data_IF_117154143046
#
_entry.id   IF_117154143046
#
_cell.length_a   1.000
_cell.length_b   1.000
_cell.length_c   1.000
_cell.angle_alpha   90.00
_cell.angle_beta   90.00
_cell.angle_gamma   90.00
#
_symmetry.space_group_name_H-M   'P 1'
#
loop_
_entity.id
_entity.type
_entity.pdbx_description
1 polymer ?
#
# COMPACT_ATOMS: atom_id res chain seq x y z
N UNK A 1 -4.70 49.96 -1.35
CA UNK A 1 -5.59 48.44 -2.51
C UNK A 1 -4.69 47.90 -2.60
N UNK A 2 -4.75 46.30 -2.27
CA UNK A 2 -3.96 45.29 -2.39
C UNK A 2 -4.21 43.74 -2.66
N UNK A 3 -4.15 43.41 -4.06
CA UNK A 3 -4.55 42.52 -4.62
C UNK A 3 -3.57 42.08 -5.77
N UNK A 4 -2.77 41.58 -5.24
CA UNK A 4 -2.32 41.07 -6.37
C UNK A 4 -1.54 39.30 -5.85
N UNK A 5 -1.83 38.78 -4.73
CA UNK A 5 -1.47 37.50 -4.21
C UNK A 5 -2.43 36.31 -4.23
N UNK A 6 -3.55 36.77 -4.18
CA UNK A 6 -4.97 35.90 -4.43
C UNK A 6 -4.78 35.14 -5.91
N UNK A 7 -4.83 36.08 -6.61
CA UNK A 7 -4.98 35.36 -8.44
C UNK A 7 -3.91 34.36 -8.77
N UNK A 8 -2.70 34.55 -8.20
CA UNK A 8 -1.75 33.54 -8.71
C UNK A 8 -1.93 31.95 -8.33
N UNK A 9 -2.68 31.99 -6.75
CA UNK A 9 -2.90 31.23 -6.38
C UNK A 9 -4.17 30.31 -6.97
N UNK A 10 -5.42 31.03 -7.58
CA UNK A 10 -6.18 30.44 -8.10
C UNK A 10 -5.70 30.15 -9.96
N UNK A 11 -4.88 30.25 -10.46
CA UNK A 11 -4.03 29.83 -11.53
C UNK A 11 -3.22 28.78 -11.65
N UNK A 12 -2.68 29.03 -10.35
CA UNK A 12 -1.81 27.56 -10.41
C UNK A 12 -3.16 26.46 -9.80
N UNK A 13 -4.25 26.50 -8.80
CA UNK A 13 -5.45 25.47 -8.71
C UNK A 13 -5.93 25.11 -10.14
N UNK A 14 -6.32 25.79 -11.01
CA UNK A 14 -6.77 25.99 -12.13
C UNK A 14 -6.34 24.95 -13.16
N UNK A 15 -4.78 25.41 -13.72
CA UNK A 15 -4.01 24.64 -14.32
C UNK A 15 -3.51 23.38 -13.96
N UNK A 16 -3.38 22.63 -12.62
CA UNK A 16 -3.25 21.80 -12.28
C UNK A 16 -4.72 20.60 -12.61
N UNK A 17 -5.84 21.00 -12.35
CA UNK A 17 -6.92 20.24 -13.15
C UNK A 17 -7.51 20.19 -14.41
N UNK A 18 -6.72 20.82 -15.18
CA UNK A 18 -6.88 20.83 -17.04
C UNK A 18 -5.94 19.46 -16.90
N UNK A 19 -4.71 19.00 -16.34
CA UNK A 19 -3.96 18.22 -17.21
C UNK A 19 -4.47 16.93 -16.80
N UNK A 20 -5.28 16.64 -15.49
CA UNK A 20 -6.38 15.68 -14.75
C UNK A 20 -6.96 14.79 -15.93
N UNK A 21 -7.61 15.55 -16.45
CA UNK A 21 -9.18 15.29 -17.86
C UNK A 21 -8.73 14.39 -19.02
N UNK A 22 -7.63 13.72 -19.19
CA UNK A 22 -7.26 13.14 -20.17
C UNK A 22 -6.45 11.65 -19.45
N UNK A 23 -6.77 11.59 -18.03
CA UNK A 23 -6.15 10.08 -17.31
C UNK A 23 -7.37 9.36 -17.17
N UNK A 24 -7.64 8.21 -17.00
CA UNK A 24 -8.70 7.32 -16.56
C UNK A 24 -8.30 7.02 -15.10
N UNK A 25 -9.25 7.33 -14.39
CA UNK A 25 -8.92 7.70 -12.60
C UNK A 25 -9.84 6.69 -12.12
N UNK A 26 -9.48 5.28 -11.35
CA UNK A 26 -9.95 4.55 -11.61
C UNK A 26 -9.87 4.39 -9.46
N UNK A 27 -11.06 3.70 -9.03
CA UNK A 27 -11.64 3.71 -7.70
C UNK A 27 -10.49 2.04 -7.01
N UNK A 28 -10.04 2.46 -5.92
CA UNK A 28 -9.21 0.67 -5.45
C UNK A 28 -9.77 0.85 -4.07
N UNK A 29 -11.13 -0.18 -3.75
CA UNK A 29 -11.59 -0.27 -2.84
C UNK A 29 -11.05 -1.41 -1.81
N UNK A 30 -9.76 -1.89 -0.91
CA UNK A 30 -9.69 -2.75 0.10
C UNK A 30 -10.03 -2.49 1.03
N UNK A 31 -10.41 -4.37 1.35
CA UNK A 31 -10.61 -4.12 3.06
C UNK A 31 -9.33 -5.30 3.80
N UNK A 32 -9.13 -4.89 4.85
CA UNK A 32 -8.25 -5.82 5.44
C UNK A 32 -8.36 -6.06 7.10
N UNK A 33 -9.04 -6.82 7.26
CA UNK A 33 -9.22 -7.71 8.50
C UNK A 33 -8.02 -8.41 9.13
N UNK A 34 -7.48 -8.25 10.56
CA UNK A 34 -6.51 -8.50 10.79
C UNK A 34 -6.91 -9.33 12.35
N UNK A 35 -6.53 -10.23 12.55
CA UNK A 35 -6.56 -11.23 13.72
C UNK A 35 -5.45 -12.01 15.01
N UNK A 36 -4.95 -10.67 15.46
CA UNK A 36 -3.60 -10.86 16.31
C UNK A 36 -4.35 -12.35 17.04
N UNK A 37 -3.24 -13.25 16.98
CA UNK A 37 -3.40 -14.51 17.78
C UNK A 37 -2.58 -14.38 19.26
N UNK A 38 -1.03 -14.13 18.80
CA UNK A 38 -0.73 -13.50 20.15
C UNK A 38 0.65 -12.49 19.82
N UNK A 39 1.77 -12.17 20.85
CA UNK A 39 2.62 -11.53 20.58
C UNK A 39 3.25 -11.54 19.48
N UNK A 40 4.04 -12.64 18.71
CA UNK A 40 4.47 -12.89 17.87
C UNK A 40 3.86 -13.41 16.07
N UNK A 41 2.29 -13.76 15.91
CA UNK A 41 1.85 -14.33 15.00
C UNK A 41 -0.12 -13.62 15.07
N UNK A 42 0.06 -12.85 13.68
CA UNK A 42 -1.04 -12.71 13.35
C UNK A 42 -1.31 -12.99 11.94
N UNK A 43 -2.78 -12.96 11.97
CA UNK A 43 -3.53 -13.36 10.86
C UNK A 43 -4.03 -12.20 9.77
N UNK A 44 -3.84 -12.40 8.66
CA UNK A 44 -4.65 -11.37 7.84
C UNK A 44 -5.45 -11.47 6.71
N UNK A 45 -6.44 -11.30 6.07
CA UNK A 45 -7.19 -11.79 5.32
C UNK A 45 -6.95 -9.98 3.88
N UNK A 46 -7.12 -10.22 3.03
CA UNK A 46 -7.13 -9.27 1.66
C UNK A 46 -8.16 -9.80 1.16
N UNK A 47 -9.24 -8.57 0.79
CA UNK A 47 -10.10 -8.46 -0.29
C UNK A 47 -9.56 -7.28 -0.97
N UNK A 48 -10.01 -6.78 -2.06
CA UNK A 48 -9.03 -5.83 -3.05
C UNK A 48 -10.08 -6.06 -4.13
N UNK A 49 -10.01 -4.81 -4.76
CA UNK A 49 -9.98 -4.28 -6.47
C UNK A 49 -8.77 -4.04 -6.82
N UNK A 50 -7.46 -4.56 -6.86
CA UNK A 50 -6.48 -3.93 -7.89
C UNK A 50 -6.19 -4.09 -8.74
N UNK A 51 -5.21 -3.21 -9.64
CA UNK A 51 -4.65 -3.32 -10.73
C UNK A 51 -2.99 -3.43 -10.04
N UNK A 52 -2.74 -3.99 -11.28
CA UNK A 52 -0.94 -4.37 -10.93
C UNK A 52 -0.31 -4.97 -12.10
N UNK A 53 0.49 -3.38 -12.79
CA UNK A 53 1.40 -3.73 -13.95
C UNK A 53 0.86 -3.86 -14.94
N UNK A 54 -0.25 -2.56 -15.09
CA UNK A 54 -0.70 -1.96 -15.86
C UNK A 54 -2.02 -3.02 -16.83
N UNK A 55 -2.30 -4.39 -15.89
CA UNK A 55 -3.37 -5.11 -16.17
C UNK A 55 -4.71 -4.39 -15.71
N UNK A 56 -6.16 -5.32 -16.40
CA UNK A 56 -7.34 -4.27 -16.37
C UNK A 56 -7.53 -4.66 -14.15
N UNK A 57 -8.66 -4.32 -14.40
CA UNK A 57 -9.01 -4.27 -12.78
C UNK A 57 -8.99 -5.43 -12.33
N UNK A 58 -8.95 -6.04 -11.49
CA UNK A 58 -8.83 -7.78 -10.62
C UNK A 58 -9.38 -8.15 -9.46
N UNK A 59 -10.25 -8.56 -9.13
CA UNK A 59 -10.34 -8.98 -7.48
C UNK A 59 -9.58 -9.97 -7.14
N UNK A 60 -9.06 -9.67 -5.64
CA UNK A 60 -7.82 -10.13 -5.10
C UNK A 60 -8.81 -10.37 -3.89
N UNK A 61 -8.71 -11.38 -3.83
CA UNK A 61 -8.46 -12.48 -2.02
C UNK A 61 -7.70 -13.27 -1.76
N UNK A 62 -7.46 -13.38 -0.52
CA UNK A 62 -6.94 -14.33 0.09
C UNK A 62 -6.09 -14.17 1.70
N UNK A 63 -5.58 -15.15 2.60
CA UNK A 63 -4.66 -14.93 3.54
C UNK A 63 -3.90 -14.35 3.48
N UNK A 64 -2.83 -14.36 4.47
CA UNK A 64 -1.67 -14.01 5.25
C UNK A 64 -1.52 -14.63 6.74
N UNK A 65 -0.41 -14.84 6.54
CA UNK A 65 0.56 -15.27 8.18
C UNK A 65 1.37 -14.37 8.39
N UNK A 66 1.17 -13.99 9.17
CA UNK A 66 2.43 -12.68 9.98
C UNK A 66 2.98 -13.46 10.71
N UNK A 67 4.27 -13.39 11.05
CA UNK A 67 5.15 -13.33 11.69
C UNK A 67 6.13 -12.61 12.53
N UNK A 68 6.46 -12.25 13.66
CA UNK A 68 7.35 -11.16 14.08
C UNK A 68 8.22 -11.52 14.84
N UNK A 69 9.59 -10.74 14.63
CA UNK A 69 10.42 -10.42 15.87
C UNK A 69 9.92 -9.59 16.68
N UNK A 70 10.75 -9.55 17.97
CA UNK A 70 10.33 -8.93 19.07
C UNK A 70 10.52 -7.78 19.26
N UNK A 71 9.36 -7.11 19.41
CA UNK A 71 8.96 -5.28 19.34
C UNK A 71 10.39 -4.67 19.71
N UNK A 72 10.70 -3.25 19.05
CA UNK A 72 11.77 -1.98 19.20
C UNK A 72 11.38 -0.88 20.24
N UNK A 73 11.55 -0.26 21.32
CA UNK A 73 11.50 0.33 22.10
C UNK A 73 11.41 1.62 20.91
N UNK A 74 11.98 1.96 20.34
CA UNK A 74 12.57 3.07 19.60
C UNK A 74 11.03 3.23 18.63
N UNK A 75 10.89 1.84 17.96
CA UNK A 75 9.74 1.86 17.33
C UNK A 75 7.92 1.91 18.25
N UNK A 76 8.03 1.60 19.23
CA UNK A 76 7.25 1.67 20.04
C UNK A 76 6.34 3.22 20.51
N UNK A 77 7.95 4.03 20.18
CA UNK A 77 7.27 5.44 20.61
C UNK A 77 7.29 6.53 19.42
N UNK A 78 7.74 5.94 18.15
CA UNK A 78 7.53 6.81 16.93
C UNK A 78 5.95 5.65 16.48
N UNK A 79 5.34 4.83 16.69
CA UNK A 79 4.48 4.40 16.53
C UNK A 79 3.37 4.47 17.52
N UNK A 80 3.16 4.80 18.73
CA UNK A 80 2.32 4.78 19.95
C UNK A 80 0.86 5.29 19.49
N UNK A 81 0.37 6.15 18.52
CA UNK A 81 -0.76 6.31 17.72
C UNK A 81 -1.46 4.95 16.59
N UNK A 82 -0.40 4.77 16.11
CA UNK A 82 -0.63 3.70 15.32
C UNK A 82 -1.80 2.43 16.37
N UNK A 83 -2.79 2.06 15.26
CA UNK A 83 -3.61 0.97 15.34
C UNK A 83 -2.84 -0.11 15.12
N UNK A 84 -2.10 -0.24 13.89
CA UNK A 84 -1.02 -1.60 13.70
C UNK A 84 0.22 -1.84 14.17
N UNK A 85 0.09 -2.71 15.42
CA UNK A 85 1.07 -3.32 16.66
C UNK A 85 2.56 -3.71 15.62
N UNK A 86 2.10 -4.02 14.64
CA UNK A 86 3.04 -4.77 13.52
C UNK A 86 3.94 -3.47 12.90
N UNK A 87 3.47 -2.25 13.13
CA UNK A 87 4.94 -1.10 12.94
C UNK A 87 5.20 -0.66 13.64
N UNK A 88 5.25 -1.74 15.20
CA UNK A 88 6.28 -1.47 16.67
C UNK A 88 6.93 -2.53 16.56
N UNK A 89 6.85 -3.42 15.48
CA UNK A 89 8.16 -4.83 15.06
C UNK A 89 9.15 -4.56 13.97
N UNK A 90 10.79 -4.61 14.51
CA UNK A 90 11.81 -4.44 13.23
C UNK A 90 11.46 -5.14 12.17
N UNK A 91 11.20 -6.28 11.95
CA UNK A 91 11.16 -7.02 11.32
C UNK A 91 9.70 -8.06 10.87
N UNK A 92 9.03 -7.86 9.91
CA UNK A 92 8.20 -8.81 9.84
C UNK A 92 8.13 -10.13 8.43
N UNK A 93 8.31 -11.75 8.48
CA UNK A 93 8.16 -12.31 7.69
C UNK A 93 6.37 -12.16 7.22
N UNK A 94 6.10 -12.33 5.76
CA UNK A 94 4.95 -12.60 5.65
C UNK A 94 4.81 -13.57 4.18
N UNK A 95 3.79 -14.50 4.80
CA UNK A 95 3.51 -15.76 3.47
C UNK A 95 1.98 -15.48 3.53
N UNK A 96 1.78 -15.49 2.56
CA UNK A 96 0.23 -15.12 1.76
C UNK A 96 -0.32 -16.18 0.76
N UNK A 97 -1.32 -16.28 0.30
CA UNK A 97 -2.05 -16.85 -0.94
C UNK A 97 -3.33 -15.69 -0.98
N UNK A 98 -3.30 -15.29 -2.66
CA UNK A 98 -3.86 -14.79 -3.50
C UNK A 98 -4.72 -15.53 -4.72
N UNK A 99 -5.71 -15.35 -4.54
CA UNK A 99 -6.25 -16.11 -5.66
C UNK A 99 -7.15 -14.57 -6.52
N UNK A 100 -6.79 -14.65 -7.57
CA UNK A 100 -6.79 -12.89 -8.40
C UNK A 100 -8.08 -13.84 -9.73
N UNK A 101 -9.26 -12.53 -10.02
CA UNK A 101 -9.73 -13.24 -11.24
C UNK A 101 -9.48 -11.88 -11.43
N UNK A 102 -9.90 -12.02 -12.85
CA UNK A 102 -9.82 -10.96 -14.00
C UNK A 102 -11.01 -11.43 -15.12
N UNK A 103 -12.05 -10.25 -15.48
CA UNK A 103 -13.09 -10.43 -16.27
C UNK A 103 -12.84 -10.72 -17.63
N UNK A 104 -13.04 -11.88 -17.87
CA UNK A 104 -12.64 -12.31 -19.30
C UNK A 104 -10.90 -12.60 -19.76
N UNK A 105 -10.38 -13.39 -18.30
CA UNK A 105 -9.37 -13.97 -18.45
C UNK A 105 -9.24 -14.94 -17.63
N UNK A 106 -8.61 -16.29 -17.63
CA UNK A 106 -8.05 -17.11 -16.43
C UNK A 106 -7.66 -16.63 -15.00
N UNK A 107 -8.42 -17.39 -13.83
CA UNK A 107 -8.12 -17.04 -12.57
C UNK A 107 -6.39 -17.32 -12.73
N UNK A 108 -6.06 -16.78 -11.78
CA UNK A 108 -4.48 -16.70 -11.33
C UNK A 108 -4.20 -16.79 -9.38
N UNK A 109 -3.53 -18.26 -9.16
CA UNK A 109 -3.05 -18.32 -8.31
C UNK A 109 -1.71 -17.92 -7.73
N UNK A 110 -1.60 -17.16 -6.71
CA UNK A 110 -0.24 -16.38 -6.28
C UNK A 110 -0.07 -17.11 -4.61
N UNK A 111 1.12 -17.22 -4.43
CA UNK A 111 1.96 -17.37 -3.53
C UNK A 111 2.41 -15.80 -3.40
N UNK A 112 2.42 -15.45 -2.05
CA UNK A 112 3.13 -13.81 -1.80
C UNK A 112 4.31 -14.18 -0.65
N UNK A 113 5.25 -14.08 -0.67
CA UNK A 113 6.37 -13.88 0.09
C UNK A 113 6.72 -12.77 0.47
N UNK A 114 6.94 -12.25 1.96
CA UNK A 114 7.61 -10.91 2.13
C UNK A 114 8.27 -10.49 3.12
N UNK A 115 9.17 -9.50 3.29
CA UNK A 115 9.67 -9.24 4.10
C UNK A 115 9.85 -7.94 4.44
N UNK A 116 9.19 -7.65 5.82
CA UNK A 116 8.97 -5.99 6.05
C UNK A 116 9.96 -5.63 6.76
N UNK A 117 10.60 -4.50 7.09
CA UNK A 117 12.13 -3.58 7.83
C UNK A 117 10.85 -3.01 8.19
N UNK A 118 11.58 -2.31 9.93
CA UNK A 118 10.76 -0.59 10.00
C UNK A 118 12.14 -0.08 10.98
N UNK A 119 12.41 0.93 10.39
CA UNK A 119 13.18 1.83 10.28
C UNK A 119 12.92 3.25 11.26
N UNK A 120 13.08 3.57 13.05
CA UNK A 120 13.01 4.95 13.02
C UNK A 120 13.58 5.75 12.85
N UNK A 121 13.36 6.60 12.10
CA UNK A 121 13.87 8.03 11.43
C UNK A 121 13.78 8.72 12.52
N UNK A 122 14.64 10.20 12.38
CA UNK A 122 14.47 11.57 12.96
C UNK A 122 13.06 12.04 12.84
N UNK A 123 12.86 13.56 13.97
CA UNK A 123 11.85 14.23 13.59
C UNK A 123 10.42 13.11 13.31
N UNK A 124 10.76 11.78 14.39
CA UNK A 124 9.20 10.97 14.25
C UNK A 124 8.38 10.10 13.18
N UNK A 125 9.74 10.11 12.33
CA UNK A 125 9.70 9.38 10.94
C UNK A 125 9.33 7.53 10.96
N UNK A 126 8.66 7.25 10.82
CA UNK A 126 8.85 5.55 10.22
C UNK A 126 9.23 5.41 9.01
N UNK A 127 10.41 4.68 8.72
CA UNK A 127 10.79 4.17 7.41
C UNK A 127 10.27 3.19 7.43
N UNK A 128 9.20 2.50 6.25
CA UNK A 128 8.96 0.84 5.88
C UNK A 128 10.06 0.19 4.96
N UNK A 129 10.36 -0.83 4.59
CA UNK A 129 11.00 -1.43 3.72
C UNK A 129 10.35 -2.41 3.58
N UNK A 130 9.79 -2.99 2.25
CA UNK A 130 8.77 -4.03 2.00
C UNK A 130 9.24 -4.68 0.80
N UNK A 131 9.88 -5.76 1.05
CA UNK A 131 10.34 -6.97 0.20
C UNK A 131 9.65 -7.99 -0.05
N UNK A 132 8.92 -8.20 -1.65
CA UNK A 132 8.09 -9.13 -1.79
C UNK A 132 8.21 -9.48 -3.10
N UNK A 133 8.00 -11.00 -3.15
CA UNK A 133 8.04 -11.90 -4.20
C UNK A 133 6.68 -12.69 -4.20
N UNK A 134 6.16 -12.11 -5.62
CA UNK A 134 4.97 -13.20 -6.06
C UNK A 134 5.00 -14.23 -7.03
N UNK A 135 4.54 -14.93 -6.73
CA UNK A 135 4.59 -15.97 -7.57
C UNK A 135 3.70 -16.55 -8.29
N UNK A 136 3.31 -16.68 -9.16
CA UNK A 136 1.93 -16.67 -9.78
C UNK A 136 2.02 -17.85 -10.76
N UNK A 137 0.46 -18.63 -10.80
CA UNK A 137 -0.17 -19.77 -11.11
C UNK A 137 -1.01 -19.34 -12.58
N UNK A 138 -0.88 -19.13 -13.54
CA UNK A 138 -1.95 -18.86 -14.47
C UNK A 138 -2.36 -20.28 -15.50
N UNK A 139 -3.34 -20.58 -15.62
CA UNK A 139 -3.65 -21.84 -16.47
C UNK A 139 -2.58 -22.47 -17.05
N UNK A 140 -2.08 -23.00 -15.93
CA UNK A 140 -0.58 -23.80 -16.00
C UNK A 140 0.82 -23.40 -15.94
N UNK A 141 0.40 -22.23 -16.13
CA UNK A 141 1.93 -20.91 -16.66
C UNK A 141 2.69 -20.63 -15.27
N UNK A 142 3.65 -20.94 -15.05
CA UNK A 142 4.20 -20.07 -13.95
C UNK A 142 4.87 -18.80 -14.60
N UNK A 143 4.81 -17.71 -13.44
CA UNK A 143 5.28 -16.55 -13.51
C UNK A 143 5.83 -16.43 -12.25
N UNK A 144 6.80 -15.13 -12.00
CA UNK A 144 6.90 -14.59 -10.95
C UNK A 144 7.21 -13.12 -10.92
N UNK A 145 7.32 -12.32 -10.10
CA UNK A 145 7.98 -10.71 -9.52
C UNK A 145 8.40 -10.33 -8.27
N UNK A 146 9.49 -10.03 -8.29
CA UNK A 146 9.58 -8.80 -7.20
C UNK A 146 9.31 -7.72 -7.61
N UNK A 147 8.93 -7.22 -6.25
CA UNK A 147 8.25 -6.05 -5.78
C UNK A 147 9.32 -5.12 -4.70
N UNK A 148 9.48 -4.04 -4.52
CA UNK A 148 10.46 -3.77 -3.21
C UNK A 148 9.06 -2.38 -3.15
N UNK A 149 8.54 -1.77 -2.15
CA UNK A 149 8.04 -0.50 -1.57
C UNK A 149 8.81 -0.13 -0.24
N UNK A 150 9.08 1.40 -0.96
CA UNK A 150 10.02 2.30 0.72
C UNK A 150 8.26 3.17 0.71
N UNK A 151 8.14 3.11 2.07
CA UNK A 151 7.44 4.51 2.65
C UNK A 151 7.89 4.32 3.95
N UNK A 152 7.40 5.69 4.10
CA UNK A 152 7.73 7.00 4.71
C UNK A 152 6.67 7.89 5.33
N UNK A 153 6.18 7.91 6.84
CA UNK A 153 5.02 8.13 7.51
C UNK A 153 5.45 8.63 8.74
N UNK A 154 4.16 9.50 9.25
CA UNK A 154 4.64 10.81 10.50
C UNK A 154 3.55 10.39 11.47
N UNK A 155 3.18 9.80 12.18
CA UNK A 155 1.65 10.37 12.94
C UNK A 155 1.95 12.04 13.20
N UNK A 156 0.65 12.51 13.17
CA UNK A 156 0.66 14.19 13.51
C UNK A 156 -0.22 14.15 15.02
N UNK A 157 -0.02 15.31 15.58
CA UNK A 157 -1.09 15.09 17.10
C UNK A 157 -2.01 16.53 16.86
N UNK A 158 -3.20 16.44 16.09
CA UNK A 158 -4.12 17.62 16.21
C UNK A 158 -5.08 17.15 17.29
N UNK A 159 -4.82 17.69 18.23
CA UNK A 159 -5.33 17.43 19.83
C UNK A 159 -5.62 15.56 19.95
N UNK A 160 -6.78 15.25 20.19
CA UNK A 160 -6.61 13.87 20.51
C UNK A 160 -6.34 13.15 19.45
N UNK A 161 -6.98 13.74 18.03
CA UNK A 161 -6.62 12.89 16.98
C UNK A 161 -5.54 12.70 16.46
N UNK A 162 -4.95 11.68 15.28
CA UNK A 162 -3.59 11.55 15.70
C UNK A 162 -3.38 10.50 13.81
N UNK A 163 -4.13 11.40 12.69
CA UNK A 163 -4.04 11.11 11.86
C UNK A 163 -2.32 10.88 11.28
N UNK A 164 -2.34 9.45 10.18
CA UNK A 164 -0.46 9.51 9.53
C UNK A 164 -0.54 9.94 8.32
N UNK A 165 -0.29 10.79 7.75
CA UNK A 165 0.19 10.78 6.67
C UNK A 165 1.62 10.17 6.35
N UNK A 166 1.20 9.46 4.60
CA UNK A 166 2.45 8.91 4.15
C UNK A 166 3.01 9.64 2.86
N UNK A 167 4.47 9.11 2.04
CA UNK A 167 4.33 8.68 1.08
C UNK A 167 5.25 7.58 0.75
N UNK A 168 4.90 6.77 -0.54
CA UNK A 168 5.68 5.54 -1.04
C UNK A 168 5.79 5.54 -2.33
N UNK A 169 6.91 4.78 -2.39
CA UNK A 169 7.22 4.35 -3.65
C UNK A 169 7.67 2.63 -3.60
N UNK A 170 7.04 2.43 -4.77
CA UNK A 170 7.32 0.63 -5.33
C UNK A 170 7.51 0.56 -6.18
N UNK A 171 8.47 -0.40 -6.34
CA UNK A 171 9.28 -0.84 -8.05
C UNK A 171 9.14 -2.18 -8.28
N UNK A 172 8.88 -2.74 -9.26
CA UNK A 172 8.73 -3.70 -9.75
C UNK A 172 9.43 -4.63 -10.92
N UNK A 173 10.27 -5.53 -10.41
CA UNK A 173 10.54 -6.41 -11.29
C UNK A 173 9.76 -7.75 -11.81
N UNK A 174 9.82 -7.61 -13.08
CA UNK A 174 8.47 -8.71 -13.45
C UNK A 174 9.64 -9.57 -14.68
N UNK A 175 9.61 -10.81 -14.42
CA UNK A 175 10.09 -12.21 -14.78
C UNK A 175 9.98 -11.85 -16.39
N UNK A 176 9.01 -12.16 -16.86
CA UNK A 176 8.25 -12.17 -18.19
C UNK A 176 8.77 -10.95 -18.89
N UNK A 177 8.90 -9.67 -18.21
CA UNK A 177 9.93 -8.65 -19.00
C UNK A 177 11.43 -8.80 -19.25
N UNK A 178 12.36 -9.39 -18.09
CA UNK A 178 13.19 -9.63 -17.56
C UNK A 178 13.97 -8.22 -16.88
N UNK A 179 13.26 -7.14 -16.88
CA UNK A 179 13.49 -5.46 -16.46
C UNK A 179 12.36 -4.92 -15.01
N UNK A 180 12.94 -3.95 -14.54
CA UNK A 180 12.38 -3.43 -13.71
C UNK A 180 11.11 -2.32 -14.70
N UNK A 181 9.92 -3.01 -14.88
CA UNK A 181 8.96 -2.03 -15.88
C UNK A 181 7.73 -1.36 -15.02
N UNK A 182 7.73 -1.38 -13.64
CA UNK A 182 6.63 -0.96 -13.60
C UNK A 182 7.07 -0.12 -12.02
N UNK A 183 6.54 1.41 -11.59
CA UNK A 183 7.04 2.59 -10.76
C UNK A 183 5.66 2.36 -10.02
N UNK A 184 5.36 2.65 -9.21
CA UNK A 184 3.96 3.10 -8.32
C UNK A 184 4.70 3.96 -7.15
N UNK A 185 3.79 5.42 -7.20
CA UNK A 185 3.86 6.32 -6.67
C UNK A 185 2.59 6.48 -5.39
N UNK A 186 2.91 6.78 -3.97
CA UNK A 186 1.75 7.33 -3.48
C UNK A 186 1.67 8.05 -2.78
N UNK A 187 0.64 8.51 -2.29
CA UNK A 187 0.50 9.84 -1.05
C UNK A 187 -0.98 9.89 -0.60
N UNK A 188 -0.89 9.25 0.87
CA UNK A 188 -2.27 8.77 1.93
C UNK A 188 -2.15 9.46 2.97
N UNK A 189 -2.96 8.89 3.79
CA UNK A 189 -3.04 8.96 4.83
C UNK A 189 -3.93 7.96 5.90
N UNK A 190 -3.41 7.42 6.77
CA UNK A 190 -4.17 6.70 7.82
C UNK A 190 -5.24 7.34 8.64
N UNK A 191 -6.43 6.93 9.24
CA UNK A 191 -7.12 7.79 10.25
C UNK A 191 -7.93 6.38 10.50
N UNK A 192 -6.94 7.02 11.68
CA UNK A 192 -8.08 6.10 13.75
C UNK A 192 -9.17 6.13 13.17
N UNK A 193 -10.12 5.01 13.62
CA UNK A 193 -11.60 5.02 13.90
C UNK A 193 -11.40 4.08 15.29
N UNK A 194 -11.75 4.69 16.39
CA UNK A 194 -11.65 4.37 17.79
C UNK A 194 -10.75 3.50 17.90
N UNK A 195 -10.37 2.01 18.17
CA UNK A 195 -9.44 1.32 18.58
C UNK A 195 -9.31 0.13 17.66
N UNK A 196 -10.54 -0.08 16.48
CA UNK A 196 -10.29 -1.01 15.80
C UNK A 196 -9.95 -1.37 14.55
N UNK A 197 -10.45 0.39 13.93
CA UNK A 197 -10.88 0.42 12.22
C UNK A 197 -9.49 1.40 11.80
N UNK A 198 -9.25 1.64 11.02
CA UNK A 198 -8.27 2.44 10.46
C UNK A 198 -8.66 2.89 9.01
N UNK A 199 -9.46 3.57 8.43
CA UNK A 199 -9.32 4.35 7.05
C UNK A 199 -7.99 4.77 6.57
N UNK A 200 -7.55 3.77 5.56
CA UNK A 200 -6.38 4.49 4.17
C UNK A 200 -6.76 5.10 3.52
N UNK A 201 -7.05 6.48 2.82
CA UNK A 201 -7.08 6.88 1.62
C UNK A 201 -6.06 7.69 0.77
N UNK A 202 -5.46 6.97 -0.13
CA UNK A 202 -4.57 7.38 -1.17
C UNK A 202 -4.84 7.83 -2.26
N UNK A 203 -3.86 8.07 -2.77
CA UNK A 203 -3.74 8.35 -4.23
C UNK A 203 -2.84 7.27 -4.83
N UNK A 204 -2.44 6.87 -6.20
CA UNK A 204 -1.62 5.92 -6.42
C UNK A 204 -1.52 6.67 -7.76
N UNK A 205 -0.14 7.00 -8.01
CA UNK A 205 0.40 6.87 -9.53
C UNK A 205 0.93 5.87 -10.56
N UNK A 206 0.88 4.97 -11.13
CA UNK A 206 1.73 4.13 -11.90
C UNK A 206 2.23 4.85 -13.24
N UNK A 207 3.37 4.24 -13.42
CA UNK A 207 4.26 4.22 -14.75
C UNK A 207 4.50 3.33 -14.96
N UNK A 208 3.96 2.38 -16.17
CA UNK A 208 4.33 1.10 -16.76
C UNK A 208 5.07 1.11 -17.87
N UNK A 209 6.93 0.95 -18.01
CA UNK A 209 7.55 0.76 -19.57
C UNK A 209 7.55 -0.94 -19.17
N UNK A 210 7.14 -1.94 -18.70
CA UNK A 210 7.38 -3.16 -18.59
C UNK A 210 6.41 -3.68 -20.59
N UNK A 211 5.47 -3.30 -20.73
CA UNK A 211 4.68 -3.41 -21.68
C UNK A 211 4.92 -2.65 -22.60
N UNK A 212 4.35 -2.28 -24.16
CA UNK A 212 4.77 -1.46 -25.39
C UNK A 212 3.38 -1.39 -25.61
N UNK A 213 2.38 -0.37 -25.74
CA UNK A 213 3.01 0.99 -25.75
C UNK A 213 3.16 0.91 -23.67
N UNK A 214 3.97 2.07 -23.41
CA UNK A 214 4.05 2.40 -22.37
C UNK A 214 2.56 3.12 -21.65
N UNK A 215 2.20 2.43 -20.47
CA UNK A 215 1.41 3.14 -19.58
C UNK A 215 1.37 3.89 -18.52
N UNK A 216 0.29 4.98 -18.21
CA UNK A 216 0.03 5.68 -17.47
C UNK A 216 -1.29 5.54 -16.93
N UNK A 217 -0.69 5.43 -15.21
CA UNK A 217 -2.37 5.30 -14.67
C UNK A 217 -2.57 5.64 -13.77
N UNK A 218 -3.51 6.42 -12.82
CA UNK A 218 -3.87 7.15 -12.07
C UNK A 218 -5.14 6.35 -10.72
N UNK A 219 -4.90 6.39 -9.38
CA UNK A 219 -6.11 5.57 -8.78
C UNK A 219 -6.27 6.43 -7.64
N UNK A 220 -7.54 6.37 -7.20
CA UNK A 220 -7.75 6.79 -5.81
C UNK A 220 -8.29 5.65 -4.80
N UNK A 221 -7.98 5.27 -4.16
CA UNK A 221 -7.69 3.76 -3.19
C UNK A 221 -8.60 4.32 -1.67
N UNK A 222 -9.68 3.22 -1.24
CA UNK A 222 -9.69 3.19 0.06
C UNK A 222 -9.96 1.97 0.34
N UNK A 223 -8.72 1.79 1.70
CA UNK A 223 -8.96 0.61 2.30
C UNK A 223 -9.69 0.76 3.66
N UNK A 224 -9.93 0.20 4.10
CA UNK A 224 -10.41 -0.19 5.75
C UNK A 224 -9.56 -1.66 5.71
N UNK A 225 -9.16 -1.14 7.07
CA UNK A 225 -8.00 -1.90 7.86
C UNK A 225 -8.93 -2.22 9.15
N UNK A 226 -8.79 -3.27 9.61
CA UNK A 226 -9.86 -3.88 11.37
C UNK A 226 -8.82 -4.76 11.85
N UNK A 227 -8.80 -4.46 13.23
CA UNK A 227 -7.98 -5.21 14.10
C UNK A 227 -8.73 -5.70 15.61
N UNK A 228 -8.52 -6.88 15.35
CA UNK A 228 -8.91 -8.19 16.22
C UNK A 228 -7.92 -8.63 16.84
N UNK A 229 -8.18 -9.20 18.25
CA UNK A 229 -6.99 -10.38 19.51
C UNK A 229 -7.87 -11.31 19.48
N UNK A 230 -7.69 -12.27 19.70
CA UNK A 230 -7.85 -14.07 20.65
C UNK A 230 -7.53 -13.39 21.90
N UNK A 231 -8.44 -13.62 22.36
CA UNK A 231 -8.36 -13.22 24.44
C UNK A 231 -7.20 -14.41 24.89
#
# INVERSE_FOLDING_TARGET
>A
MSLPKLTLSLALLTTCTAAALAQQTEALPELDPYLKVNASVRFRLQAANTREGGDPTQLTIGPDLELYLKPLVRLKKITAFDLDEAKARPLIFTEGYRYLATPGSPSTNRMVLTITGHYPLRLQLLLTDRNRADLDWTNGTFKWRYRNRLQTERPMNIRSYHPIPYISAEVYYQEQYQKWGTTELYAGCLFPIKKRYEFDLYYEHQNNTGKSPNSQLEGIGLKLNMFFSVK
#
